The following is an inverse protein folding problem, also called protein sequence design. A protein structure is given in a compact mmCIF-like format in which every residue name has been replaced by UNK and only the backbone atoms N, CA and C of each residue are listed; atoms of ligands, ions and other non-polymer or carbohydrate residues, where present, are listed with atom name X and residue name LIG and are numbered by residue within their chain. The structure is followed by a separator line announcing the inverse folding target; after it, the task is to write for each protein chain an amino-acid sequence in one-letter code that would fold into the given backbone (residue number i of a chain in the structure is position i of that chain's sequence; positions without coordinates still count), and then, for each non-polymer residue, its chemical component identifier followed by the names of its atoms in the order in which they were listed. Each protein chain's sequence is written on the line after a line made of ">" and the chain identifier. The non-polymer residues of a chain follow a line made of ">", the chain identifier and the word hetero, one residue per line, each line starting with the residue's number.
data_IF_054126193642
#
_entry.id   IF_054126193642
#
_cell.length_a   1.000
_cell.length_b   1.000
_cell.length_c   1.000
_cell.angle_alpha   90.00
_cell.angle_beta   90.00
_cell.angle_gamma   90.00
#
_symmetry.space_group_name_H-M   'P 1'
#
loop_
_entity.id
_entity.type
_entity.pdbx_description
1 polymer ?
#
# COMPACT_ATOMS: atom_id res chain seq x y z
N UNK A 1 -5.17 -26.27 -2.09
CA UNK A 1 -3.90 -25.04 -1.77
C UNK A 1 -4.20 -23.90 -0.60
N UNK A 2 -3.56 -23.80 0.45
CA UNK A 2 -3.96 -22.79 1.38
C UNK A 2 -3.86 -21.42 0.94
N UNK A 3 -4.61 -21.05 0.34
CA UNK A 3 -5.11 -19.54 -0.47
C UNK A 3 -4.78 -18.33 1.25
N UNK A 4 -3.80 -17.64 0.90
CA UNK A 4 -3.89 -16.51 1.99
C UNK A 4 -3.55 -14.95 1.57
N UNK A 5 -4.38 -13.99 1.30
CA UNK A 5 -3.71 -12.93 0.97
C UNK A 5 -4.47 -12.03 1.41
N UNK A 6 -4.04 -11.79 3.16
CA UNK A 6 -4.67 -10.53 3.98
C UNK A 6 -3.57 -9.58 4.22
N UNK A 7 -3.95 -8.13 4.46
CA UNK A 7 -2.96 -7.40 4.85
C UNK A 7 -3.55 -6.42 6.34
N UNK A 8 -3.17 -5.87 6.68
CA UNK A 8 -3.65 -4.69 7.95
C UNK A 8 -2.53 -3.99 7.65
N UNK A 9 -3.43 -2.44 8.06
CA UNK A 9 -2.70 -1.05 7.70
C UNK A 9 -3.24 -0.54 8.80
N UNK A 10 -2.25 0.06 9.92
CA UNK A 10 -2.94 1.46 10.66
C UNK A 10 -2.16 2.83 10.16
N UNK A 11 -2.67 3.65 9.50
CA UNK A 11 -1.74 4.68 9.34
C UNK A 11 -2.73 6.08 9.33
N UNK A 12 -1.89 7.33 9.24
CA UNK A 12 -2.42 8.50 8.92
C UNK A 12 -2.29 8.87 7.32
N UNK A 13 -3.56 9.96 7.22
CA UNK A 13 -3.42 10.05 5.87
C UNK A 13 -2.42 11.22 5.44
N UNK A 14 -1.82 11.21 4.22
CA UNK A 14 -0.73 12.51 4.05
C UNK A 14 -1.52 13.38 3.36
N UNK A 15 -2.76 13.07 2.65
CA UNK A 15 -3.10 14.36 2.30
C UNK A 15 -5.01 13.77 1.76
N UNK A 16 -5.76 14.81 1.82
CA UNK A 16 -7.21 14.31 1.08
C UNK A 16 -7.20 13.47 0.13
N UNK A 17 -8.46 12.40 0.18
CA UNK A 17 -8.53 11.47 -0.85
C UNK A 17 -8.51 11.68 -1.74
N UNK A 18 -8.07 11.07 -3.54
CA UNK A 18 -8.15 11.69 -4.60
C UNK A 18 -9.45 10.91 -4.90
N UNK A 19 -10.53 12.03 -5.47
CA UNK A 19 -11.62 11.05 -6.10
C UNK A 19 -11.47 11.13 -7.51
N UNK A 20 -12.00 10.11 -8.39
CA UNK A 20 -11.98 10.05 -9.45
C UNK A 20 -13.24 9.51 -9.84
N UNK A 21 -13.80 9.89 -10.60
CA UNK A 21 -15.32 9.90 -11.75
C UNK A 21 -16.32 9.89 -10.47
N UNK A 22 -16.36 11.65 -9.62
CA UNK A 22 -17.07 11.28 -9.20
C UNK A 22 -18.26 11.70 -9.24
N UNK A 23 -19.61 11.23 -8.81
CA UNK A 23 -21.04 11.54 -9.20
C UNK A 23 -21.00 10.24 -10.58
N UNK A 24 -20.34 9.78 -10.91
CA UNK A 24 -20.63 8.56 -11.60
C UNK A 24 -20.82 7.00 -11.26
N UNK A 25 -22.42 7.01 -10.38
CA UNK A 25 -22.75 5.51 -9.56
C UNK A 25 -22.13 4.47 -10.25
N UNK A 26 -21.72 3.63 -9.58
CA UNK A 26 -20.78 2.35 -9.94
C UNK A 26 -19.39 2.51 -10.90
N UNK A 27 -19.02 3.68 -10.44
CA UNK A 27 -17.48 4.25 -11.07
C UNK A 27 -16.86 5.14 -10.61
N UNK A 28 -16.98 5.66 -9.65
CA UNK A 28 -16.18 6.15 -8.58
C UNK A 28 -15.39 5.57 -8.33
N UNK A 29 -14.23 6.13 -7.58
CA UNK A 29 -12.80 5.52 -7.45
C UNK A 29 -12.35 6.25 -6.12
N UNK A 30 -11.92 6.20 -5.09
CA UNK A 30 -11.04 6.43 -4.16
C UNK A 30 -9.63 6.13 -3.94
N UNK A 31 -8.39 7.01 -4.11
CA UNK A 31 -7.34 6.72 -3.93
C UNK A 31 -6.75 7.27 -2.83
N UNK A 32 -6.07 6.98 -1.98
CA UNK A 32 -5.58 7.62 -1.00
C UNK A 32 -3.90 6.62 -0.55
N UNK A 33 -3.40 8.14 -0.28
CA UNK A 33 -1.96 7.40 0.73
C UNK A 33 -1.98 7.48 1.78
N UNK A 34 -1.68 6.68 2.53
CA UNK A 34 -1.44 6.63 4.43
C UNK A 34 0.02 6.00 4.25
N UNK A 35 0.41 7.00 5.26
CA UNK A 35 1.65 6.84 6.46
C UNK A 35 1.20 5.50 7.33
N UNK A 36 2.49 4.77 7.13
CA UNK A 36 2.44 3.42 7.98
C UNK A 36 3.63 3.63 8.77
N UNK A 37 4.07 2.72 9.58
CA UNK A 37 5.23 2.18 10.10
C UNK A 37 5.31 0.96 9.69
N UNK A 38 7.07 0.74 9.77
CA UNK A 38 7.06 -0.85 9.85
C UNK A 38 7.73 -0.92 11.39
N UNK A 39 7.60 -2.79 11.62
CA UNK A 39 9.09 -2.97 12.42
C UNK A 39 10.33 -2.88 12.15
N UNK A 40 11.64 -2.90 12.76
CA UNK A 40 12.82 -2.68 12.50
C UNK A 40 12.99 -4.44 11.79
N UNK A 41 14.07 -4.55 10.31
CA UNK A 41 14.64 -6.07 10.07
C UNK A 41 15.85 -5.50 10.24
N UNK A 42 16.00 -7.17 11.04
CA UNK A 42 17.49 -6.95 10.86
C UNK A 42 17.85 -7.07 9.58
N UNK A 43 19.26 -6.31 9.49
CA UNK A 43 19.87 -5.99 8.21
C UNK A 43 19.44 -5.22 7.43
N UNK A 44 18.22 -4.78 7.52
CA UNK A 44 17.39 -3.58 6.71
C UNK A 44 17.69 -2.07 7.75
N UNK A 45 18.66 -0.93 7.74
CA UNK A 45 18.42 0.16 8.58
C UNK A 45 17.57 1.45 7.59
N UNK A 46 17.13 1.64 6.76
CA UNK A 46 16.68 2.24 6.04
C UNK A 46 15.05 2.87 6.67
N UNK A 47 14.16 3.61 5.53
CA UNK A 47 13.25 4.55 6.47
C UNK A 47 12.10 3.27 7.18
N UNK A 48 11.90 3.96 7.77
CA UNK A 48 10.70 3.55 8.92
C UNK A 48 9.34 3.57 8.82
N UNK A 49 9.51 5.06 8.37
CA UNK A 49 8.11 5.24 7.45
C UNK A 49 7.91 4.52 6.19
N UNK A 50 6.47 4.24 5.69
CA UNK A 50 6.24 3.55 4.38
C UNK A 50 5.10 4.34 4.29
N UNK A 51 4.60 5.02 3.06
CA UNK A 51 3.57 5.38 2.56
C UNK A 51 2.88 4.19 1.23
N UNK A 52 1.84 3.75 1.98
CA UNK A 52 1.13 3.01 1.02
C UNK A 52 -0.20 3.71 0.35
N UNK A 53 -0.23 2.90 -0.89
CA UNK A 53 -1.40 2.88 -2.01
C UNK A 53 -2.79 2.28 -1.69
N UNK A 54 -4.25 2.83 -0.76
CA UNK A 54 -5.14 2.61 -1.11
C UNK A 54 -6.01 3.05 -2.41
N UNK A 55 -6.33 1.81 -3.14
CA UNK A 55 -7.80 2.03 -3.91
C UNK A 55 -9.07 1.45 -3.21
N UNK A 56 -10.47 1.75 -3.63
CA UNK A 56 -11.24 1.63 -3.66
C UNK A 56 -12.05 1.79 -4.84
N UNK A 57 -12.48 0.74 -5.40
CA UNK A 57 -13.47 1.19 -6.28
C UNK A 57 -15.47 -0.23 -6.11
N UNK A 58 -15.35 0.15 -5.17
CA UNK A 58 -16.89 -0.67 -4.47
C UNK A 58 -17.80 0.39 -3.52
N UNK A 59 -18.91 -0.17 -3.23
CA UNK A 59 -19.72 0.70 -2.65
C UNK A 59 -19.81 1.19 -1.53
N UNK A 60 -19.21 -0.03 -0.78
CA UNK A 60 -19.94 -0.19 0.66
C UNK A 60 -19.04 0.78 1.49
N UNK A 61 -18.23 1.30 0.99
CA UNK A 61 -17.02 2.30 2.03
C UNK A 61 -16.53 3.59 1.30
N UNK A 62 -17.19 4.15 0.27
CA UNK A 62 -17.47 4.87 -0.08
C UNK A 62 -17.47 6.19 -0.20
N UNK A 63 -18.75 6.23 0.10
CA UNK A 63 -18.98 7.90 1.02
C UNK A 63 -18.23 8.14 2.43
N UNK A 64 -17.88 7.49 3.02
CA UNK A 64 -17.30 6.98 4.38
C UNK A 64 -15.63 7.42 4.17
N UNK A 65 -14.89 7.14 2.94
CA UNK A 65 -13.88 7.41 2.78
C UNK A 65 -14.03 8.77 1.83
N UNK A 66 -14.90 9.40 0.95
CA UNK A 66 -14.84 10.33 0.27
C UNK A 66 -14.69 11.65 1.68
N UNK A 67 -15.23 10.98 2.61
CA UNK A 67 -15.78 12.63 3.85
C UNK A 67 -14.39 11.99 4.80
N UNK A 68 -12.91 11.15 4.73
CA UNK A 68 -11.77 11.72 5.12
C UNK A 68 -11.48 12.78 5.26
N UNK A 69 -10.57 13.22 5.83
CA UNK A 69 -9.41 14.48 5.42
C UNK A 69 -7.55 13.75 5.65
N UNK A 70 -7.24 14.83 5.08
CA UNK A 70 -5.50 14.74 5.53
C UNK A 70 -5.56 14.30 7.28
N UNK A 71 -4.32 13.64 7.47
CA UNK A 71 -4.06 13.34 9.04
C UNK A 71 -5.37 12.75 9.67
N UNK A 72 -6.49 11.64 9.08
CA UNK A 72 -7.45 11.02 9.42
C UNK A 72 -6.75 9.71 9.64
N UNK A 73 -6.27 8.85 10.84
CA UNK A 73 -6.17 7.89 11.59
C UNK A 73 -6.74 6.56 11.40
N UNK A 74 -6.50 5.83 10.63
CA UNK A 74 -7.25 4.80 9.72
C UNK A 74 -6.79 3.37 9.84
N UNK A 75 -7.77 2.80 10.43
CA UNK A 75 -7.09 1.14 10.37
C UNK A 75 -8.10 0.38 8.95
N UNK A 76 -7.34 -0.10 8.71
CA UNK A 76 -7.79 -1.03 7.33
C UNK A 76 -7.28 -2.60 7.44
N UNK A 77 -8.30 -3.27 7.09
CA UNK A 77 -8.27 -4.96 7.20
C UNK A 77 -8.55 -5.31 5.66
N UNK A 78 -7.52 -5.37 4.67
CA UNK A 78 -7.31 -5.42 2.87
C UNK A 78 -7.14 -6.83 2.25
N UNK A 79 -6.62 -6.71 0.83
CA UNK A 79 -6.33 -7.13 0.04
C UNK A 79 -4.67 -6.71 -0.34
N UNK A 80 -3.86 -7.02 -0.52
CA UNK A 80 -2.73 -6.89 -1.95
C UNK A 80 -3.49 -7.29 -2.88
N UNK A 81 -3.69 -5.87 -3.71
CA UNK A 81 -3.82 -5.59 -5.09
C UNK A 81 -3.05 -5.47 -6.04
N UNK A 82 -2.61 -6.02 -7.70
CA UNK A 82 -1.53 -5.19 -8.65
C UNK A 82 -2.52 -4.77 -9.29
N UNK A 83 -2.49 -3.59 -10.18
CA UNK A 83 -2.85 -3.56 -11.32
C UNK A 83 -1.64 -3.17 -12.37
N UNK A 84 -2.23 -2.75 -13.66
CA UNK A 84 -1.43 -2.60 -14.35
C UNK A 84 -2.23 -1.09 -14.78
N UNK A 85 -0.70 -0.43 -14.60
CA UNK A 85 -0.99 1.35 -14.69
C UNK A 85 -0.08 1.98 -16.15
N UNK A 86 -0.56 2.69 -16.52
CA UNK A 86 0.86 3.64 -17.01
C UNK A 86 1.36 4.78 -16.08
N UNK A 87 2.69 4.53 -16.06
CA UNK A 87 4.20 5.34 -14.63
C UNK A 87 4.56 5.96 -15.67
N UNK A 88 4.27 7.80 -15.64
CA UNK A 88 4.83 8.98 -16.44
C UNK A 88 5.99 8.86 -15.02
N UNK A 89 6.76 9.39 -15.65
CA UNK A 89 7.48 10.67 -14.74
C UNK A 89 8.37 11.63 -15.52
N UNK A 90 8.62 12.75 -14.82
CA UNK A 90 8.99 13.97 -15.81
C UNK A 90 10.74 13.81 -15.59
N UNK A 91 11.70 13.81 -16.36
CA UNK A 91 13.04 14.28 -16.03
C UNK A 91 13.14 16.01 -15.76
N UNK A 92 14.28 15.66 -14.50
CA UNK A 92 14.56 16.61 -13.56
C UNK A 92 15.09 17.11 -14.06
N UNK A 93 16.06 16.78 -15.48
CA UNK A 93 16.64 17.84 -15.85
C UNK A 93 16.27 18.52 -17.35
N UNK A 94 16.10 17.86 -18.22
CA UNK A 94 15.67 17.85 -19.60
C UNK A 94 13.77 18.71 -19.31
N UNK A 95 12.97 17.95 -18.75
CA UNK A 95 11.92 18.19 -18.17
C UNK A 95 10.72 17.22 -19.08
N UNK A 96 11.36 16.31 -19.86
CA UNK A 96 10.83 15.46 -20.85
C UNK A 96 9.99 14.21 -20.05
N UNK A 97 8.79 14.03 -20.31
CA UNK A 97 8.01 13.38 -19.84
C UNK A 97 8.12 12.11 -20.18
N UNK A 98 8.82 11.24 -19.30
CA UNK A 98 8.46 9.81 -20.02
C UNK A 98 7.34 8.89 -19.06
N UNK A 99 6.63 8.39 -20.62
CA UNK A 99 5.71 7.33 -20.18
C UNK A 99 6.10 5.64 -19.89
N UNK A 100 6.43 5.32 -18.66
CA UNK A 100 6.40 3.51 -18.96
C UNK A 100 5.18 2.40 -18.93
N UNK A 101 4.85 2.23 -20.29
CA UNK A 101 3.33 1.54 -19.90
C UNK A 101 3.41 0.53 -19.86
N UNK A 102 2.38 -0.10 -19.13
CA UNK A 102 2.25 -1.04 -18.48
C UNK A 102 2.79 -1.29 -17.22
N UNK A 103 3.09 -0.33 -16.79
CA UNK A 103 3.87 -0.80 -15.53
C UNK A 103 2.92 -1.70 -13.82
N UNK A 104 3.44 -2.20 -13.51
CA UNK A 104 2.51 -2.74 -12.24
C UNK A 104 3.41 -1.82 -10.96
N UNK A 105 1.77 -1.62 -10.57
CA UNK A 105 1.25 -0.78 -9.02
C UNK A 105 1.14 -1.48 -8.16
N UNK A 106 1.22 -1.82 -6.91
CA UNK A 106 1.06 -2.39 -5.62
C UNK A 106 -0.36 -1.22 -5.00
N UNK A 107 -1.51 -1.80 -5.27
CA UNK A 107 -2.40 -1.22 -3.59
C UNK A 107 -2.96 -2.24 -3.04
N UNK A 108 -3.17 -1.81 -1.75
CA UNK A 108 -4.16 -2.22 -0.95
C UNK A 108 -5.76 -2.29 -1.22
N UNK A 109 -6.32 -2.75 -1.06
CA UNK A 109 -7.88 -3.09 -1.58
C UNK A 109 -8.83 -3.05 0.15
N UNK A 110 -9.53 -2.47 0.53
CA UNK A 110 -9.80 -2.57 1.99
C UNK A 110 -10.94 -3.35 1.78
N UNK A 111 -11.03 -4.55 3.05
CA UNK A 111 -12.07 -5.27 3.00
C UNK A 111 -12.81 -4.85 4.32
N UNK A 112 -12.64 -4.32 5.36
CA UNK A 112 -12.97 -3.33 6.26
C UNK A 112 -12.25 -2.38 6.53
N UNK A 113 -12.86 -0.97 7.27
CA UNK A 113 -12.49 0.04 6.70
C UNK A 113 -13.01 1.11 8.61
N UNK A 114 -11.68 1.24 9.13
CA UNK A 114 -12.18 2.21 10.20
C UNK A 114 -11.62 3.46 10.24
N UNK A 115 -12.37 4.69 10.79
CA UNK A 115 -11.05 5.89 10.87
C UNK A 115 -11.14 5.56 12.29
N UNK A 116 -10.20 5.81 13.11
CA UNK A 116 -9.87 5.92 14.75
C UNK A 116 -9.58 6.54 15.39
N UNK A 117 -9.09 7.94 14.62
CA UNK A 117 -9.20 9.58 15.04
C UNK A 117 -8.83 10.29 14.12
N UNK A 118 -8.24 11.75 14.07
CA UNK A 118 -7.73 12.70 13.57
C UNK A 118 -6.27 13.01 14.13
N UNK A 119 -5.23 13.27 13.59
CA UNK A 119 -4.35 13.65 14.66
C UNK A 119 -3.46 14.96 14.01
N UNK A 120 -4.33 15.73 13.42
CA UNK A 120 -4.37 17.01 12.85
C UNK A 120 -3.59 18.14 13.83
N UNK A 121 -4.36 18.01 14.87
CA UNK A 121 -4.23 18.95 16.27
C UNK A 121 -2.73 18.38 16.95
N UNK A 122 -2.68 17.21 16.58
CA UNK A 122 -1.46 16.75 17.07
C UNK A 122 0.18 17.39 15.89
N UNK A 123 -0.13 17.32 14.63
CA UNK A 123 0.79 18.43 13.46
C UNK A 123 0.97 19.01 14.19
N UNK A 124 -0.61 20.05 14.39
CA UNK A 124 -0.33 22.05 14.71
C UNK A 124 0.65 21.58 16.14
N UNK A 125 1.08 21.49 17.54
CA UNK A 125 2.04 20.95 18.34
C UNK A 125 2.91 20.68 17.63
N UNK A 126 3.22 19.80 17.16
CA UNK A 126 5.12 19.69 16.62
C UNK A 126 4.46 18.71 15.22
N UNK A 127 5.18 18.76 14.18
CA UNK A 127 4.79 18.10 13.20
C UNK A 127 5.54 16.64 12.49
N UNK A 128 6.40 16.35 14.04
CA UNK A 128 6.80 14.46 14.33
C UNK A 128 5.69 13.88 14.46
N UNK A 129 4.76 14.49 15.69
CA UNK A 129 3.68 13.91 16.50
C UNK A 129 3.20 12.86 16.12
N UNK A 130 2.50 13.40 14.43
CA UNK A 130 1.85 11.88 13.92
C UNK A 130 2.11 10.70 13.63
N UNK A 131 3.51 10.93 12.83
CA UNK A 131 4.68 9.72 12.95
C UNK A 131 5.07 8.52 14.68
N UNK A 132 5.09 10.22 15.81
CA UNK A 132 5.51 9.67 17.24
C UNK A 132 4.02 8.48 17.30
N UNK A 133 3.08 9.40 17.18
CA UNK A 133 1.54 8.30 17.68
C UNK A 133 2.07 6.94 16.88
N UNK A 134 1.95 6.85 15.67
CA UNK A 134 2.40 5.60 14.75
C UNK A 134 3.26 4.96 15.64
N UNK A 135 4.40 5.47 16.22
CA UNK A 135 5.56 4.42 16.59
C UNK A 135 5.58 4.09 17.80
N UNK A 136 4.54 4.69 19.02
CA UNK A 136 4.37 4.73 20.21
C UNK A 136 2.85 3.75 20.69
N UNK A 137 2.18 3.51 19.55
CA UNK A 137 1.10 2.73 19.44
C UNK A 137 0.61 1.79 18.46
N UNK A 138 1.21 2.14 16.85
CA UNK A 138 1.12 0.87 16.23
C UNK A 138 2.02 0.37 15.50
N UNK A 139 3.20 0.54 16.01
CA UNK A 139 4.50 0.39 15.64
C UNK A 139 4.50 -1.53 15.29
N UNK A 140 3.61 -2.45 15.84
CA UNK A 140 3.56 -4.01 15.72
C UNK A 140 2.57 -3.99 15.21
N UNK A 141 1.35 -3.40 14.08
CA UNK A 141 0.28 -3.51 13.46
C UNK A 141 0.14 -2.91 12.36
N UNK A 142 0.48 -1.57 12.30
CA UNK A 142 0.38 -0.23 11.12
C UNK A 142 0.78 -0.94 9.90
N UNK A 143 2.01 -1.95 9.47
CA UNK A 143 1.79 -2.53 8.50
C UNK A 143 2.11 -4.17 8.47
N UNK A 144 0.95 -4.73 8.08
CA UNK A 144 1.50 -6.03 8.15
C UNK A 144 1.17 -7.03 7.03
N UNK A 145 1.26 -8.05 6.29
CA UNK A 145 1.08 -8.49 4.86
C UNK A 145 0.98 -10.30 5.60
N UNK A 146 0.28 -11.09 4.95
CA UNK A 146 0.60 -12.65 5.54
C UNK A 146 -0.16 -12.78 3.97
N UNK A 147 0.89 -13.47 3.35
CA UNK A 147 0.41 -14.12 1.52
C UNK A 147 1.17 -15.70 1.60
N UNK A 148 0.04 -16.01 0.97
CA UNK A 148 0.86 -17.52 0.78
C UNK A 148 0.86 -17.52 -0.61
N UNK A 149 1.82 -18.00 -1.28
CA UNK A 149 1.41 -18.48 -2.62
C UNK A 149 3.01 -18.90 -3.21
N UNK A 150 2.74 -19.38 -4.64
CA UNK A 150 3.84 -19.91 -4.86
C UNK A 150 5.05 -18.93 -5.81
N UNK A 151 6.39 -19.50 -5.51
CA UNK A 151 7.16 -18.78 -5.93
C UNK A 151 7.35 -19.16 -7.83
N UNK A 152 6.95 -18.27 -8.58
CA UNK A 152 7.12 -17.82 -9.96
C UNK A 152 7.88 -17.23 -10.75
N UNK A 153 9.30 -16.95 -9.74
CA UNK A 153 10.54 -16.55 -10.80
C UNK A 153 11.05 -17.33 -10.19
N UNK A 154 12.75 -17.13 -10.56
CA UNK A 154 14.00 -17.74 -9.90
C UNK A 154 14.49 -16.84 -8.74
N UNK A 155 14.77 -16.84 -7.84
CA UNK A 155 15.28 -15.86 -6.80
C UNK A 155 16.65 -15.37 -7.33
N UNK A 156 16.57 -14.58 -7.10
CA UNK A 156 18.25 -13.16 -7.77
C UNK A 156 18.30 -12.79 -6.39
N UNK A 157 19.57 -12.77 -6.25
CA UNK A 157 20.25 -12.05 -4.84
C UNK A 157 20.91 -10.56 -6.14
N UNK A 158 20.23 -9.35 -4.98
CA UNK A 158 20.25 -8.12 -5.92
C UNK A 158 21.68 -7.12 -4.39
N UNK A 159 22.79 -7.17 -4.72
CA UNK A 159 23.24 -6.00 -4.03
C UNK A 159 22.88 -4.48 -4.89
N UNK A 160 22.21 -3.62 -3.63
CA UNK A 160 22.12 -2.41 -3.83
C UNK A 160 23.24 -1.50 -3.32
N UNK A 161 24.31 -1.70 -3.54
CA UNK A 161 25.80 -1.27 -2.78
C UNK A 161 25.86 -1.13 -1.31
N UNK A 162 24.79 -1.03 -0.48
CA UNK A 162 24.65 -0.93 1.19
C UNK A 162 23.62 -2.15 1.78
N UNK A 163 23.06 -3.25 0.73
CA UNK A 163 22.11 -3.94 1.11
C UNK A 163 22.03 -4.88 0.55
N UNK A 164 22.78 -6.32 0.42
CA UNK A 164 22.28 -7.86 -0.02
C UNK A 164 20.33 -7.95 0.24
N UNK A 165 19.71 -8.12 -0.91
CA UNK A 165 18.32 -9.25 -0.95
C UNK A 165 18.30 -10.19 -1.88
N UNK A 166 17.16 -11.09 -1.35
CA UNK A 166 17.29 -12.22 -2.39
C UNK A 166 15.60 -11.57 -2.72
N UNK A 167 15.15 -11.52 -4.04
CA UNK A 167 14.07 -10.80 -4.97
C UNK A 167 13.58 -12.10 -5.43
N UNK A 168 12.20 -12.35 -5.35
CA UNK A 168 11.59 -13.21 -6.36
C UNK A 168 9.96 -12.63 -6.58
N UNK A 169 9.16 -13.27 -7.57
CA UNK A 169 8.12 -12.93 -7.52
C UNK A 169 6.87 -14.30 -6.93
N UNK A 170 6.29 -13.50 -6.24
CA UNK A 170 5.28 -14.96 -5.52
C UNK A 170 3.81 -14.85 -6.71
N UNK A 171 3.25 -15.90 -7.19
CA UNK A 171 1.87 -16.08 -7.62
C UNK A 171 1.02 -16.12 -6.00
N UNK A 172 -0.27 -15.40 -6.34
CA UNK A 172 -1.01 -15.27 -5.39
C UNK A 172 -2.48 -15.42 -5.61
N UNK A 173 -3.41 -16.44 -5.82
CA UNK A 173 -4.53 -16.26 -5.95
C UNK A 173 -5.45 -15.20 -5.21
N UNK A 174 -6.42 -14.69 -5.82
CA UNK A 174 -6.95 -13.33 -5.77
C UNK A 174 -8.26 -14.61 -4.64
N UNK A 175 -8.55 -14.44 -3.42
CA UNK A 175 -9.32 -14.93 -2.67
C UNK A 175 -10.65 -13.96 -2.63
N UNK A 176 -10.52 -12.25 -2.45
CA UNK A 176 -11.68 -11.54 -2.53
C UNK A 176 -11.75 -10.95 -3.78
N UNK A 177 -13.26 -11.09 -4.75
CA UNK A 177 -13.73 -10.85 -5.40
C UNK A 177 -13.89 -8.85 -5.85
N UNK A 178 -12.91 -8.57 -6.79
CA UNK A 178 -12.89 -6.95 -6.97
C UNK A 178 -14.34 -7.23 -8.40
N UNK A 179 -15.03 -6.55 -7.84
CA UNK A 179 -16.26 -6.61 -9.44
C UNK A 179 -15.52 -5.74 -10.72
N UNK A 180 -14.81 -4.90 -10.67
CA UNK A 180 -14.38 -4.32 -11.71
C UNK A 180 -12.45 -5.04 -12.24
N UNK A 181 -12.47 -6.14 -11.58
CA UNK A 181 -11.55 -6.32 -11.59
C UNK A 181 -11.61 -7.87 -12.44
N UNK A 182 -12.73 -8.24 -12.93
CA UNK A 182 -13.07 -9.99 -13.20
C UNK A 182 -12.38 -10.81 -13.76
N UNK A 183 -11.00 -9.87 -14.67
CA UNK A 183 -10.54 -10.69 -15.64
C UNK A 183 -8.70 -11.26 -14.88
N UNK A 184 -8.84 -10.37 -13.29
CA UNK A 184 -7.91 -10.62 -12.80
C UNK A 184 -8.24 -11.89 -11.78
N UNK A 185 -7.51 -13.12 -11.59
CA UNK A 185 -7.53 -14.53 -10.68
C UNK A 185 -6.33 -14.19 -10.04
N UNK A 186 -4.88 -13.97 -10.03
CA UNK A 186 -4.33 -13.96 -9.41
C UNK A 186 -3.03 -12.94 -9.14
N UNK A 187 -2.26 -11.95 -8.34
CA UNK A 187 -1.57 -11.16 -7.86
C UNK A 187 -0.15 -11.71 -7.96
N UNK A 188 0.79 -10.90 -8.59
CA UNK A 188 2.46 -11.78 -8.68
C UNK A 188 3.07 -10.33 -7.93
N UNK A 189 3.32 -10.52 -6.41
CA UNK A 189 3.92 -9.41 -5.86
C UNK A 189 5.59 -9.74 -6.12
N UNK A 190 6.62 -8.75 -6.09
CA UNK A 190 7.56 -8.84 -5.77
C UNK A 190 8.18 -9.13 -4.38
N UNK A 191 8.68 -10.09 -3.76
CA UNK A 191 9.05 -9.86 -2.53
C UNK A 191 10.88 -9.78 -2.44
N UNK A 192 11.05 -9.14 -1.37
CA UNK A 192 12.40 -8.48 -1.04
C UNK A 192 12.72 -9.05 0.48
N UNK A 193 13.52 -10.22 0.36
CA UNK A 193 14.16 -10.91 1.77
C UNK A 193 15.17 -10.52 2.08
N UNK A 194 15.71 -9.98 3.31
CA UNK A 194 16.47 -9.59 4.26
C UNK A 194 17.18 -10.02 5.20
N UNK A 195 18.39 -9.86 5.32
CA UNK A 195 19.49 -10.49 6.26
C UNK A 195 19.99 -12.26 6.46
N UNK A 196 19.24 -13.05 6.88
CA UNK A 196 19.01 -14.45 7.13
C UNK A 196 18.13 -15.13 6.21
N UNK A 197 17.61 -14.24 5.84
CA UNK A 197 15.87 -14.66 5.35
C UNK A 197 15.94 -14.65 3.74
N UNK A 198 17.09 -13.71 3.29
CA UNK A 198 17.70 -13.69 2.15
C UNK A 198 18.70 -15.00 1.06
#
# INVERSE_FOLDING_TARGET
>A
MAQHNQTRHVGFLIQNPTILNEGLEGNEKVIMQLRTIRRNIEGYNDKQFEDVIVYYDGTEFIDKMKALKQFDLIDIKGVFNILTVDKSSVCPICGHTNVKYKGSSTFIYPISFSKLNNVQGSFEYDENLPETILRKHYKEVSNQVLIVGTVCSKPEMISNGKLKCCRYKLGVDRKYYIKTQTELTADYPWVYSYGKQA
#
